data_IF_947891129202
#
_entry.id   IF_947891129202
#
_cell.length_a   1.000
_cell.length_b   1.000
_cell.length_c   1.000
_cell.angle_alpha   90.00
_cell.angle_beta   90.00
_cell.angle_gamma   90.00
#
_symmetry.space_group_name_H-M   'P 1'
#
loop_
_entity.id
_entity.type
_entity.pdbx_description
1 polymer ?
#
# COMPACT_ATOMS: atom_id res chain seq x y z
N UNK A 1 10.68 1.69 3.13
CA UNK A 1 9.73 1.33 1.55
C UNK A 1 9.43 2.37 0.88
N UNK A 2 9.24 3.19 0.00
CA UNK A 2 8.04 4.33 -0.14
C UNK A 2 6.41 4.07 -0.20
N UNK A 3 5.68 4.95 0.25
CA UNK A 3 4.45 4.40 0.48
C UNK A 3 3.84 4.63 -1.02
N UNK A 4 3.87 5.25 -1.97
CA UNK A 4 3.24 5.44 -2.85
C UNK A 4 2.60 4.57 -3.74
N UNK A 5 3.13 3.54 -3.79
CA UNK A 5 2.80 3.00 -5.00
C UNK A 5 3.43 1.44 -5.28
N UNK A 6 3.24 0.44 -6.11
CA UNK A 6 3.16 -0.73 -5.84
C UNK A 6 5.00 -0.78 -6.43
N UNK A 7 5.59 -0.41 -6.88
CA UNK A 7 6.90 -0.19 -7.47
C UNK A 7 7.82 -0.44 -6.44
N UNK A 8 7.88 -0.05 -5.06
CA UNK A 8 8.26 -0.37 -3.58
C UNK A 8 9.73 -0.18 -3.75
N UNK A 9 10.30 1.56 -3.99
CA UNK A 9 11.46 2.06 -4.19
C UNK A 9 12.03 1.84 -2.33
N UNK A 10 13.30 1.50 -2.10
CA UNK A 10 14.28 1.82 -0.99
C UNK A 10 13.81 2.65 -0.61
N UNK A 11 14.19 3.61 -0.01
CA UNK A 11 14.29 4.84 1.11
C UNK A 11 15.42 4.75 2.05
N UNK A 12 16.25 5.75 2.17
CA UNK A 12 17.16 5.81 3.29
C UNK A 12 16.82 7.62 3.74
N UNK A 13 17.38 8.15 4.64
CA UNK A 13 16.72 9.51 4.73
C UNK A 13 18.48 9.53 5.59
N UNK A 14 18.92 10.64 5.07
CA UNK A 14 19.95 11.77 4.82
C UNK A 14 19.80 13.23 4.75
N UNK A 15 20.80 13.69 5.89
CA UNK A 15 20.36 14.92 5.74
C UNK A 15 19.26 15.92 5.77
N UNK A 16 18.37 15.11 6.74
CA UNK A 16 16.56 15.88 6.31
C UNK A 16 16.14 15.84 4.92
N UNK A 17 16.85 14.37 4.30
CA UNK A 17 16.18 14.30 2.95
C UNK A 17 15.81 12.73 2.58
N UNK A 18 14.71 12.02 1.98
CA UNK A 18 14.50 11.04 1.43
C UNK A 18 15.27 10.95 0.27
N UNK A 19 16.12 10.26 0.44
CA UNK A 19 16.74 9.53 -1.13
C UNK A 19 16.97 8.18 -1.33
N UNK A 20 17.09 7.61 -2.50
CA UNK A 20 16.64 5.97 -2.74
C UNK A 20 17.97 5.27 -2.69
N UNK A 21 17.66 4.24 -1.25
CA UNK A 21 18.67 3.57 -1.61
C UNK A 21 19.32 2.24 -2.42
N UNK A 22 20.56 3.03 -2.60
CA UNK A 22 21.61 2.46 -3.67
C UNK A 22 21.34 1.06 -4.14
N UNK A 23 21.26 0.39 -2.42
CA UNK A 23 21.75 -1.01 -2.10
C UNK A 23 20.27 -2.19 -2.74
N UNK A 24 18.82 -0.99 -2.81
CA UNK A 24 17.64 -1.60 -2.91
C UNK A 24 17.33 -2.25 -4.10
N UNK A 25 17.55 -3.49 -4.63
CA UNK A 25 16.78 -3.97 -5.99
C UNK A 25 16.19 -3.34 -6.89
N UNK A 26 14.84 -2.71 -6.01
CA UNK A 26 13.85 -2.73 -7.20
C UNK A 26 13.96 -1.10 -7.39
N UNK A 27 14.78 -0.17 -6.94
CA UNK A 27 15.20 1.46 -7.18
C UNK A 27 16.52 1.88 -7.61
N UNK A 28 17.31 1.03 -6.81
CA UNK A 28 18.79 1.21 -7.15
C UNK A 28 19.35 2.75 -7.14
N UNK A 29 19.00 3.13 -6.12
CA UNK A 29 19.17 4.74 -5.79
C UNK A 29 17.91 5.47 -6.26
N UNK A 30 16.96 5.23 -7.66
CA UNK A 30 16.18 6.05 -8.38
C UNK A 30 14.69 6.53 -7.45
N UNK A 31 14.37 7.54 -7.40
CA UNK A 31 13.31 7.77 -6.56
C UNK A 31 12.92 8.64 -7.76
N UNK A 32 11.23 8.98 -7.68
CA UNK A 32 10.12 9.85 -8.46
C UNK A 32 10.09 11.16 -7.28
N UNK A 33 9.58 11.95 -8.19
CA UNK A 33 8.86 13.33 -6.71
C UNK A 33 8.59 13.11 -5.79
N UNK A 34 7.39 12.08 -6.30
CA UNK A 34 6.16 11.52 -5.09
C UNK A 34 6.99 10.60 -4.26
N UNK A 35 7.94 10.09 -3.99
CA UNK A 35 9.31 9.55 -2.80
C UNK A 35 9.45 10.25 -2.21
N UNK A 36 10.30 11.36 -3.41
CA UNK A 36 11.01 12.58 -2.49
C UNK A 36 10.17 13.32 -1.50
N UNK A 37 9.21 13.41 -1.77
CA UNK A 37 7.94 14.43 -0.83
C UNK A 37 7.16 13.88 -0.33
N UNK A 38 7.17 12.48 0.01
CA UNK A 38 6.83 11.96 1.14
C UNK A 38 7.24 12.45 2.78
N UNK A 39 8.51 12.56 2.54
CA UNK A 39 8.76 13.49 3.95
C UNK A 39 7.70 14.88 4.10
N UNK A 40 7.39 15.93 3.54
CA UNK A 40 6.72 16.77 3.68
C UNK A 40 5.36 16.22 4.41
N UNK A 41 4.84 14.83 3.86
CA UNK A 41 3.13 14.46 4.72
C UNK A 41 3.76 14.05 6.43
N UNK A 42 4.91 13.84 6.82
CA UNK A 42 4.84 13.40 7.65
C UNK A 42 5.54 14.76 8.82
N UNK A 43 5.76 15.65 8.34
CA UNK A 43 6.39 17.18 8.58
C UNK A 43 5.16 18.37 8.24
N UNK A 44 3.83 17.79 7.94
CA UNK A 44 2.67 18.80 7.68
C UNK A 44 2.18 19.05 8.60
N UNK A 45 1.93 20.79 9.31
CA UNK A 45 1.55 20.84 10.45
C UNK A 45 -0.45 20.26 10.66
N UNK A 46 -1.03 20.17 9.41
CA UNK A 46 -2.15 18.99 9.71
C UNK A 46 -2.11 18.03 9.71
N UNK A 47 -1.05 17.31 10.11
CA UNK A 47 -0.72 15.86 10.37
C UNK A 47 -0.94 15.84 11.90
N UNK A 48 -2.41 14.53 12.13
CA UNK A 48 -2.79 14.41 13.01
C UNK A 48 -2.02 13.45 13.89
N UNK A 49 -2.09 14.59 15.21
CA UNK A 49 -0.57 13.73 15.91
C UNK A 49 -1.46 12.78 17.02
N UNK A 50 -2.53 13.24 17.46
CA UNK A 50 -3.47 12.18 18.43
C UNK A 50 -4.74 12.04 18.03
N UNK A 51 -5.16 11.19 18.69
CA UNK A 51 -6.49 10.31 18.57
C UNK A 51 -7.67 11.56 18.71
N UNK A 52 -8.65 11.71 17.60
CA UNK A 52 -9.87 12.63 17.96
C UNK A 52 -11.05 11.99 18.24
N UNK A 53 -11.65 12.11 19.24
CA UNK A 53 -13.55 11.80 19.10
C UNK A 53 -14.29 12.99 19.10
N UNK A 54 -15.08 12.76 18.09
CA UNK A 54 -16.37 13.35 17.72
C UNK A 54 -17.36 13.85 18.97
N UNK A 55 -17.92 14.83 18.92
CA UNK A 55 -18.57 15.27 19.63
C UNK A 55 -20.42 14.92 18.74
N UNK A 56 -20.93 13.97 19.80
CA UNK A 56 -22.34 13.49 18.93
C UNK A 56 -23.19 14.73 18.37
N UNK A 57 -22.62 16.14 19.48
CA UNK A 57 -24.42 17.32 19.29
C UNK A 57 -23.76 18.42 18.60
N UNK A 58 -22.18 18.61 18.24
CA UNK A 58 -22.49 19.51 17.48
C UNK A 58 -21.33 19.12 16.47
N UNK A 59 -20.57 17.67 15.95
CA UNK A 59 -20.11 17.57 15.10
C UNK A 59 -18.47 17.85 15.23
N UNK A 60 -18.11 17.74 16.37
CA UNK A 60 -16.80 18.99 16.23
C UNK A 60 -15.72 17.84 17.14
N UNK A 61 -14.68 17.68 16.41
CA UNK A 61 -13.59 17.01 16.46
C UNK A 61 -12.83 17.63 17.88
N UNK A 62 -12.61 16.62 18.61
CA UNK A 62 -11.63 17.09 19.57
C UNK A 62 -10.68 15.87 20.28
N UNK A 63 -9.16 16.83 20.81
CA UNK A 63 -8.19 15.67 20.78
C UNK A 63 -8.53 14.78 22.22
N UNK A 64 -7.69 13.93 21.91
CA UNK A 64 -7.93 12.94 23.37
C UNK A 64 -6.67 11.94 23.55
N UNK A 65 -6.34 11.18 24.80
CA UNK A 65 -5.81 10.25 24.81
C UNK A 65 -6.23 8.92 24.28
N UNK A 66 -4.79 8.25 23.76
CA UNK A 66 -4.87 6.74 23.03
C UNK A 66 -5.99 5.73 24.11
N UNK A 67 -5.23 5.96 25.43
CA UNK A 67 -6.45 5.11 26.57
C UNK A 67 -7.92 5.64 26.43
N UNK A 68 -8.52 6.64 26.06
CA UNK A 68 -9.77 7.10 26.10
C UNK A 68 -10.28 6.54 24.76
N UNK A 69 -9.46 6.54 23.52
CA UNK A 69 -10.18 6.31 22.64
C UNK A 69 -10.48 5.06 22.53
N UNK A 70 -9.31 4.07 22.99
CA UNK A 70 -9.37 2.65 22.59
C UNK A 70 -10.31 2.19 23.74
N UNK A 71 -10.47 2.69 24.97
CA UNK A 71 -11.85 2.20 25.90
C UNK A 71 -13.17 2.70 25.13
N UNK A 72 -13.27 3.47 24.70
CA UNK A 72 -14.32 3.61 23.82
C UNK A 72 -14.68 2.85 22.85
N UNK A 73 -13.97 2.38 22.25
CA UNK A 73 -13.81 1.41 20.86
C UNK A 73 -14.12 0.17 21.68
N UNK A 74 -13.38 -0.05 22.52
CA UNK A 74 -13.59 -1.25 23.31
C UNK A 74 -15.12 -1.95 23.75
N UNK A 75 -14.82 -0.69 24.22
CA UNK A 75 -16.74 -0.82 25.21
C UNK A 75 -17.85 -0.87 24.40
N UNK A 76 -17.75 0.13 22.82
CA UNK A 76 -18.45 -0.54 22.32
C UNK A 76 -19.04 -1.65 21.12
N UNK A 77 -17.47 -2.20 21.03
CA UNK A 77 -17.33 -3.66 20.37
C UNK A 77 -17.84 -4.82 21.46
N UNK A 78 -17.50 -4.47 23.01
CA UNK A 78 -18.00 -5.15 23.57
C UNK A 78 -19.28 -5.53 23.71
N UNK A 79 -19.82 -4.28 23.46
CA UNK A 79 -22.04 -4.49 23.33
C UNK A 79 -22.35 -4.83 22.14
N UNK A 80 -21.56 -4.77 21.39
CA UNK A 80 -22.48 -4.92 19.78
C UNK A 80 -22.58 -6.11 19.39
N UNK A 81 -23.41 -6.80 19.04
CA UNK A 81 -23.19 -8.05 18.06
C UNK A 81 -22.15 -8.84 17.38
N UNK A 82 -21.38 -9.53 17.45
CA UNK A 82 -20.20 -9.96 17.11
C UNK A 82 -20.61 -10.08 15.58
N UNK A 83 -21.57 -10.31 14.82
CA UNK A 83 -21.95 -9.98 13.18
C UNK A 83 -22.06 -8.58 12.76
N UNK A 84 -22.25 -8.02 13.68
CA UNK A 84 -22.28 -6.75 13.46
C UNK A 84 -21.05 -5.70 13.36
N UNK A 85 -20.25 -6.64 13.75
CA UNK A 85 -18.50 -5.72 13.87
C UNK A 85 -18.21 -6.31 13.13
N UNK A 86 -17.16 -5.28 12.52
CA UNK A 86 -16.30 -5.77 11.06
C UNK A 86 -15.28 -4.71 10.97
N UNK A 87 -14.05 -5.31 10.41
CA UNK A 87 -12.68 -4.85 9.74
C UNK A 87 -12.68 -4.89 8.48
N UNK A 88 -12.50 -3.19 7.98
CA UNK A 88 -12.12 -3.17 7.04
C UNK A 88 -10.69 -2.61 6.87
N UNK A 89 -9.59 -3.49 6.09
CA UNK A 89 -8.11 -2.97 6.60
C UNK A 89 -7.40 -2.41 5.08
N UNK A 90 -6.46 -1.91 5.15
CA UNK A 90 -5.52 -1.38 4.05
C UNK A 90 -4.85 -2.50 3.37
N UNK A 91 -5.23 -2.72 2.42
CA UNK A 91 -4.15 -3.00 1.54
C UNK A 91 -2.54 -3.17 1.58
N UNK A 92 -2.02 -2.04 2.31
CA UNK A 92 -0.87 -1.30 2.46
C UNK A 92 -0.39 -1.20 3.95
N UNK A 93 -0.90 -2.36 5.23
CA UNK A 93 -0.26 -2.49 6.66
C UNK A 93 1.02 -3.25 6.48
N UNK A 94 1.43 -3.59 7.53
CA UNK A 94 2.74 -4.34 7.59
C UNK A 94 1.81 -5.60 8.12
N UNK A 95 2.77 -6.84 8.05
CA UNK A 95 2.35 -8.54 8.25
C UNK A 95 1.95 -8.45 9.77
N UNK A 96 2.82 -8.05 10.79
CA UNK A 96 1.64 -7.73 12.03
C UNK A 96 0.63 -7.17 12.04
N UNK A 97 0.24 -6.17 11.68
CA UNK A 97 -1.09 -5.51 11.38
C UNK A 97 -2.24 -6.79 10.91
N UNK A 98 -1.89 -7.02 9.83
CA UNK A 98 -2.79 -7.72 9.57
C UNK A 98 -2.79 -9.48 10.80
N UNK A 99 -1.46 -9.80 11.05
CA UNK A 99 -1.86 -11.10 12.20
C UNK A 99 -2.61 -10.56 13.51
N UNK A 100 -2.39 -9.53 14.00
CA UNK A 100 -3.07 -8.83 15.49
C UNK A 100 -4.53 -8.53 14.78
N UNK A 101 -4.75 -7.89 13.81
CA UNK A 101 -6.29 -7.52 13.16
C UNK A 101 -7.27 -8.46 12.96
N UNK A 102 -6.39 -9.72 12.64
CA UNK A 102 -7.21 -11.21 12.27
C UNK A 102 -7.30 -12.24 14.00
N UNK A 103 -6.42 -11.68 14.86
CA UNK A 103 -6.52 -12.65 15.87
C UNK A 103 -7.16 -12.24 17.17
N UNK A 104 -7.49 -10.47 16.55
CA UNK A 104 -8.49 -10.04 17.81
C UNK A 104 -9.48 -10.28 16.88
N UNK A 105 -10.01 -10.28 15.87
CA UNK A 105 -11.26 -10.26 15.15
C UNK A 105 -12.06 -11.74 14.88
N UNK A 106 -11.01 -13.22 14.79
CA UNK A 106 -11.67 -14.28 14.68
C UNK A 106 -11.17 -14.66 16.39
N UNK A 107 -10.36 -14.61 16.88
CA UNK A 107 -9.62 -15.38 18.01
C UNK A 107 -10.60 -14.83 19.04
N UNK A 108 -10.65 -13.68 19.28
CA UNK A 108 -11.57 -12.78 20.82
C UNK A 108 -12.86 -12.34 20.47
N UNK A 109 -13.29 -11.68 19.34
CA UNK A 109 -14.60 -11.35 19.26
C UNK A 109 -15.21 -12.41 18.68
N UNK A 110 -14.51 -13.07 18.14
CA UNK A 110 -15.52 -14.52 17.28
C UNK A 110 -15.98 -14.47 15.90
N UNK A 111 -15.68 -13.81 14.97
CA UNK A 111 -16.35 -12.74 13.78
C UNK A 111 -15.46 -13.30 12.46
N UNK A 112 -15.24 -13.11 11.30
CA UNK A 112 -14.89 -13.40 9.80
C UNK A 112 -15.11 -12.30 9.20
N UNK A 113 -15.73 -10.79 9.77
CA UNK A 113 -15.98 -10.05 9.13
C UNK A 113 -14.76 -9.25 9.18
N UNK A 114 -13.68 -9.66 8.09
CA UNK A 114 -12.62 -9.00 7.86
C UNK A 114 -12.13 -8.99 6.70
N UNK A 115 -12.09 -8.15 6.00
CA UNK A 115 -11.81 -7.72 4.25
C UNK A 115 -10.70 -6.22 4.40
N UNK A 116 -10.33 -6.33 3.00
CA UNK A 116 -9.53 -5.14 2.66
C UNK A 116 -9.33 -4.45 1.51
N UNK A 117 -9.09 -3.44 0.84
CA UNK A 117 -9.58 -2.48 -0.23
C UNK A 117 -9.06 -3.69 -1.03
N UNK A 118 -7.92 -4.52 -1.32
CA UNK A 118 -7.72 -5.09 -2.20
C UNK A 118 -8.99 -6.22 -3.12
N UNK A 119 -9.99 -6.73 -2.08
CA UNK A 119 -10.81 -7.45 -2.55
C UNK A 119 -11.35 -6.55 -3.93
N UNK A 120 -11.35 -4.77 -3.64
CA UNK A 120 -12.41 -4.57 -5.24
C UNK A 120 -11.58 -3.93 -6.11
N UNK A 121 -10.08 -3.83 -5.83
CA UNK A 121 -9.26 -3.61 -6.52
C UNK A 121 -8.38 -4.31 -7.10
N UNK A 122 -8.02 -5.64 -6.85
CA UNK A 122 -7.25 -6.42 -7.36
C UNK A 122 -8.26 -7.87 -7.67
N UNK A 123 -8.71 -8.07 -6.73
CA UNK A 123 -9.95 -9.35 -7.08
C UNK A 123 -9.59 -10.36 -8.31
N UNK A 124 -9.97 -9.37 -9.40
CA UNK A 124 -9.95 -10.18 -10.26
C UNK A 124 -8.61 -11.08 -11.14
N UNK A 125 -7.45 -10.15 -10.70
CA UNK A 125 -5.88 -10.40 -10.79
C UNK A 125 -5.58 -11.38 -10.11
N UNK A 126 -6.29 -11.80 -8.98
CA UNK A 126 -5.62 -12.91 -8.12
C UNK A 126 -6.88 -13.98 -9.05
N UNK A 127 -7.75 -13.85 -8.94
CA UNK A 127 -8.34 -15.34 -9.44
C UNK A 127 -7.50 -15.81 -11.07
N UNK A 128 -7.18 -14.74 -11.86
CA UNK A 128 -6.63 -14.93 -13.27
C UNK A 128 -4.99 -15.35 -12.65
N UNK A 129 -4.28 -14.91 -11.70
CA UNK A 129 -3.12 -15.65 -11.39
C UNK A 129 -3.32 -17.03 -10.86
N UNK A 130 -3.94 -17.45 -10.01
CA UNK A 130 -4.76 -18.83 -9.60
C UNK A 130 -4.88 -19.84 -10.44
N UNK A 131 -5.67 -18.96 -11.76
CA UNK A 131 -5.96 -20.24 -12.85
C UNK A 131 -5.23 -19.88 -13.49
N UNK A 132 -3.96 -19.08 -13.91
CA UNK A 132 -3.26 -19.24 -14.87
C UNK A 132 -1.98 -19.83 -14.70
N UNK A 133 -1.28 -19.41 -13.27
CA UNK A 133 -0.03 -19.74 -12.86
C UNK A 133 -0.37 -21.25 -11.57
N UNK A 134 -1.49 -21.18 -10.66
CA UNK A 134 -1.52 -21.96 -9.71
C UNK A 134 -1.41 -21.09 -8.60
N UNK A 135 -0.46 -19.64 -8.60
CA UNK A 135 -0.48 -19.58 -7.04
C UNK A 135 -0.94 -17.64 -7.29
N UNK A 136 -0.97 -17.03 -6.41
CA UNK A 136 -0.85 -15.71 -6.13
C UNK A 136 0.00 -14.79 -6.07
N UNK A 137 0.98 -14.50 -7.23
CA UNK A 137 2.27 -14.04 -7.28
C UNK A 137 2.68 -13.57 -8.49
N UNK A 138 3.56 -12.54 -8.99
CA UNK A 138 3.70 -11.92 -9.63
C UNK A 138 5.39 -12.52 -10.13
N UNK A 139 5.32 -13.73 -11.32
CA UNK A 139 6.33 -14.39 -11.63
C UNK A 139 7.85 -14.08 -12.62
N UNK A 140 7.82 -12.50 -12.03
CA UNK A 140 9.09 -11.79 -12.92
C UNK A 140 9.41 -10.60 -12.11
N UNK A 141 10.86 -10.27 -11.96
CA UNK A 141 11.03 -9.63 -11.25
C UNK A 141 11.47 -7.83 -12.51
N UNK A 142 12.10 -6.95 -11.36
CA UNK A 142 11.62 -5.64 -12.79
C UNK A 142 12.55 -5.46 -13.60
N UNK A 143 13.99 -6.37 -13.00
CA UNK A 143 15.06 -6.61 -14.03
C UNK A 143 15.35 -7.41 -15.28
N UNK A 144 14.03 -8.12 -15.03
CA UNK A 144 13.66 -9.58 -15.99
C UNK A 144 13.68 -8.65 -17.79
N UNK A 145 13.04 -7.19 -17.09
CA UNK A 145 12.67 -6.44 -18.98
C UNK A 145 13.58 -6.47 -19.84
N UNK A 146 15.12 -6.46 -19.45
CA UNK A 146 16.08 -5.54 -20.33
C UNK A 146 16.34 -7.39 -20.75
N UNK A 147 16.00 -8.60 -20.34
CA UNK A 147 15.90 -9.86 -20.90
C UNK A 147 14.89 -9.87 -21.76
N UNK A 148 14.00 -8.89 -22.06
CA UNK A 148 12.85 -9.12 -22.89
C UNK A 148 12.91 -8.76 -24.17
N UNK A 149 12.73 -9.57 -25.43
CA UNK A 149 12.14 -8.91 -26.82
C UNK A 149 11.36 -7.66 -26.81
N UNK A 150 10.00 -8.17 -26.13
CA UNK A 150 8.54 -7.75 -25.92
C UNK A 150 8.22 -7.76 -24.71
N UNK A 151 7.62 -5.54 -24.92
CA UNK A 151 6.71 -5.79 -23.89
C UNK A 151 5.44 -5.16 -24.17
N UNK A 152 4.17 -5.61 -23.44
CA UNK A 152 2.54 -5.78 -23.69
C UNK A 152 2.08 -4.85 -23.00
N UNK A 153 1.91 -3.70 -22.87
CA UNK A 153 0.99 -2.70 -21.91
C UNK A 153 0.03 -2.66 -21.87
N UNK A 154 -0.86 -3.21 -20.89
CA UNK A 154 -2.40 -2.99 -21.18
C UNK A 154 -3.23 -2.32 -20.07
N UNK A 155 -4.09 -1.04 -20.64
CA UNK A 155 -4.67 -0.25 -19.79
C UNK A 155 -3.75 0.21 -18.09
N UNK A 156 -2.70 0.42 -18.90
CA UNK A 156 -1.60 0.51 -17.44
C UNK A 156 -0.89 2.31 -18.59
N UNK A 157 -0.78 3.16 -17.46
CA UNK A 157 0.13 4.20 -17.58
C UNK A 157 0.93 4.40 -16.73
N UNK A 158 2.26 3.66 -16.82
CA UNK A 158 3.42 3.51 -16.63
C UNK A 158 4.18 5.03 -16.39
N UNK A 159 4.03 5.44 -16.81
CA UNK A 159 4.62 6.59 -16.93
C UNK A 159 4.20 8.06 -15.34
N UNK A 160 2.96 7.43 -15.09
CA UNK A 160 2.83 8.51 -13.89
C UNK A 160 2.47 7.60 -12.93
N UNK A 161 1.98 6.20 -12.65
CA UNK A 161 1.71 5.38 -11.54
C UNK A 161 2.68 4.63 -10.98
N UNK A 162 3.71 4.37 -11.93
CA UNK A 162 5.03 3.59 -11.63
C UNK A 162 6.30 4.28 -12.32
N UNK A 163 6.58 5.68 -11.91
CA UNK A 163 7.99 6.42 -13.11
C UNK A 163 9.35 5.81 -12.60
N UNK A 164 9.35 5.05 -11.77
CA UNK A 164 11.01 4.32 -11.47
C UNK A 164 10.93 3.12 -12.36
N UNK A 165 10.09 2.47 -12.47
CA UNK A 165 9.43 1.62 -13.32
C UNK A 165 9.62 2.12 -15.06
N UNK A 166 8.98 2.84 -15.54
CA UNK A 166 8.64 3.49 -16.70
C UNK A 166 10.14 4.22 -17.34
N UNK A 167 11.21 4.53 -16.18
CA UNK A 167 12.71 4.89 -16.69
C UNK A 167 13.22 3.33 -17.40
N UNK A 168 13.03 2.84 -16.35
CA UNK A 168 14.06 1.13 -16.80
C UNK A 168 13.19 0.57 -18.05
N UNK A 169 12.09 0.63 -18.24
CA UNK A 169 11.26 0.56 -19.49
C UNK A 169 11.95 1.37 -20.77
N UNK A 170 12.31 2.79 -20.55
CA UNK A 170 12.28 3.44 -21.66
C UNK A 170 14.34 3.48 -22.02
N UNK A 171 15.04 2.50 -20.78
CA UNK A 171 16.25 2.26 -21.16
C UNK A 171 15.95 1.03 -22.04
N UNK A 172 15.76 -0.21 -21.74
CA UNK A 172 15.39 -1.70 -22.00
C UNK A 172 14.85 -0.57 -23.77
N UNK A 173 13.76 -0.19 -23.65
CA UNK A 173 13.45 0.40 -25.40
C UNK A 173 14.77 0.71 -25.93
N UNK A 174 15.37 1.56 -25.30
CA UNK A 174 16.94 1.92 -26.41
C UNK A 174 18.04 0.75 -26.33
N UNK A 175 17.66 -0.36 -25.85
CA UNK A 175 18.41 -1.49 -25.98
C UNK A 175 17.61 -2.68 -26.49
N UNK A 176 16.86 -1.97 -27.70
CA UNK A 176 16.53 -2.41 -28.27
C UNK A 176 14.34 -3.13 -28.37
N UNK A 177 13.75 -3.32 -26.72
CA UNK A 177 12.59 -3.67 -26.42
C UNK A 177 11.56 -3.06 -27.24
N UNK A 178 11.07 -3.99 -27.90
CA UNK A 178 9.63 -3.32 -28.46
C UNK A 178 8.63 -3.39 -27.29
N UNK A 179 7.56 -2.49 -27.76
CA UNK A 179 6.80 -2.01 -26.95
C UNK A 179 5.31 -1.74 -27.58
N UNK A 180 4.42 -2.52 -26.83
CA UNK A 180 2.39 -2.71 -27.75
C UNK A 180 1.90 -2.07 -26.79
N UNK A 181 1.29 -1.36 -26.74
CA UNK A 181 0.28 -0.10 -25.38
C UNK A 181 -0.94 -0.73 -26.15
N UNK A 182 -1.93 -1.00 -25.40
CA UNK A 182 -3.18 -1.08 -25.93
C UNK A 182 -4.12 -0.59 -24.36
N UNK A 183 -4.52 0.42 -24.86
CA UNK A 183 -5.19 1.42 -23.79
C UNK A 183 -6.91 1.71 -24.02
#
# INVERSE_FOLDING_TARGET
>A
VCGYCGVGCGLEFEKDKLIGDVAYPTNEGKLCSKGISELISVQTPSRLLRPQIRNDINNEYKDTSWSNAINKIASKIAISPKEKVGFYLSGQLLTEDYYIANKLMKGFIGTNNVDTNSRTCMSSAVVAYKKSLGLDFVPVRMNDIFDANLLILVGANTAEAHVVFHNRIKVAKKQGLKIIVID
#
